data_IF_585695767370
#
_entry.id   IF_585695767370
#
_cell.length_a   1.000
_cell.length_b   1.000
_cell.length_c   1.000
_cell.angle_alpha   90.00
_cell.angle_beta   90.00
_cell.angle_gamma   90.00
#
_symmetry.space_group_name_H-M   'P 1'
#
loop_
_entity.id
_entity.type
_entity.pdbx_description
1 polymer ?
#
# COMPACT_ATOMS: atom_id res chain seq x y z
N UNK A 1 17.07 -16.69 -2.93
CA UNK A 1 17.08 -15.80 -4.07
C UNK A 1 16.05 -15.85 -4.75
N UNK A 2 15.22 -14.92 -4.16
CA UNK A 2 13.62 -14.33 -4.82
C UNK A 2 13.40 -14.10 -6.50
N UNK A 3 13.03 -14.12 -7.43
CA UNK A 3 12.87 -13.96 -8.94
C UNK A 3 11.57 -13.08 -8.90
N UNK A 4 11.94 -11.79 -9.63
CA UNK A 4 11.00 -10.51 -9.22
C UNK A 4 11.12 -10.44 -10.86
N UNK A 5 10.05 -9.43 -11.07
CA UNK A 5 9.68 -8.84 -12.29
C UNK A 5 10.22 -7.30 -12.45
N UNK A 6 10.92 -6.70 -13.42
CA UNK A 6 11.01 -5.45 -13.64
C UNK A 6 10.41 -4.96 -15.43
N UNK A 7 10.36 -3.86 -15.60
CA UNK A 7 10.32 -3.10 -16.46
C UNK A 7 11.52 -3.30 -17.32
N UNK A 8 11.39 -3.10 -18.66
CA UNK A 8 13.19 -3.13 -19.21
C UNK A 8 13.77 -1.58 -19.28
N UNK A 9 12.93 -0.77 -18.66
CA UNK A 9 13.81 0.61 -18.40
C UNK A 9 13.66 1.03 -16.73
N UNK A 10 12.87 0.17 -15.93
CA UNK A 10 13.29 0.82 -14.54
C UNK A 10 14.67 0.47 -14.28
N UNK A 11 15.36 1.67 -13.55
CA UNK A 11 16.34 1.22 -12.46
C UNK A 11 16.00 0.26 -10.90
N UNK A 12 16.54 -0.10 -10.77
CA UNK A 12 16.93 -1.23 -9.61
C UNK A 12 16.58 -0.11 -8.54
N UNK A 13 15.89 -1.26 -7.97
CA UNK A 13 15.35 0.19 -6.86
C UNK A 13 16.25 0.56 -5.78
N UNK A 14 16.98 1.79 -6.46
CA UNK A 14 17.87 2.78 -5.13
C UNK A 14 17.57 2.43 -3.76
N UNK A 15 18.51 1.50 -2.93
CA UNK A 15 18.59 0.62 -2.09
C UNK A 15 18.62 2.05 -0.78
N UNK A 16 18.41 3.58 -0.91
CA UNK A 16 18.89 4.17 -0.57
C UNK A 16 17.73 5.10 0.09
N UNK A 17 16.79 4.41 0.17
CA UNK A 17 15.02 4.87 1.36
C UNK A 17 15.39 4.02 2.32
N UNK A 18 15.18 4.23 3.72
CA UNK A 18 15.05 3.47 4.91
C UNK A 18 13.84 2.80 4.68
N UNK A 19 12.92 2.85 3.82
CA UNK A 19 12.23 2.12 3.98
C UNK A 19 11.59 0.98 2.23
N UNK A 20 11.64 0.13 2.34
CA UNK A 20 11.69 -0.96 0.54
C UNK A 20 10.29 -0.27 0.29
N UNK A 21 10.18 0.52 -0.98
CA UNK A 21 9.09 0.85 -1.80
C UNK A 21 8.30 -0.55 -2.30
N UNK A 22 7.45 -0.55 -1.87
CA UNK A 22 6.45 -1.84 -2.77
C UNK A 22 6.29 -1.42 -3.95
N UNK A 23 6.61 -2.87 -4.79
CA UNK A 23 6.64 -2.75 -5.99
C UNK A 23 5.74 -2.10 -6.80
N UNK A 24 5.72 -1.34 -8.20
CA UNK A 24 4.65 -0.93 -8.62
C UNK A 24 3.91 -2.03 -9.59
N UNK A 25 2.70 -1.45 -9.30
CA UNK A 25 1.49 -2.29 -9.67
C UNK A 25 1.46 -3.04 -11.34
N UNK A 26 1.92 -2.84 -12.08
CA UNK A 26 2.48 -3.35 -13.47
C UNK A 26 3.45 -4.57 -13.06
N UNK A 27 4.63 -4.77 -12.10
CA UNK A 27 5.17 -5.85 -11.88
C UNK A 27 4.81 -6.85 -10.94
N UNK A 28 3.68 -6.45 -9.88
CA UNK A 28 2.91 -7.22 -9.06
C UNK A 28 1.84 -8.13 -9.97
N UNK A 29 1.56 -7.58 -11.20
CA UNK A 29 0.46 -7.86 -11.96
C UNK A 29 1.06 -9.11 -12.76
N UNK A 30 2.50 -8.62 -13.84
CA UNK A 30 3.17 -9.38 -14.07
C UNK A 30 3.52 -10.94 -13.54
N UNK A 31 4.33 -10.78 -12.28
CA UNK A 31 4.53 -11.79 -11.48
C UNK A 31 3.58 -12.48 -11.12
N UNK A 32 2.43 -11.85 -11.09
CA UNK A 32 0.88 -12.64 -10.74
C UNK A 32 0.27 -13.90 -11.95
N UNK A 33 0.95 -13.44 -13.15
CA UNK A 33 0.60 -13.92 -14.12
C UNK A 33 1.65 -14.92 -14.25
N UNK A 34 2.92 -14.69 -14.03
CA UNK A 34 3.79 -15.64 -14.12
C UNK A 34 3.78 -17.04 -12.72
N UNK A 35 3.24 -16.37 -12.10
CA UNK A 35 3.37 -17.22 -10.92
C UNK A 35 1.99 -18.50 -11.56
N UNK A 36 0.85 -18.11 -12.07
CA UNK A 36 -0.28 -18.97 -12.47
C UNK A 36 0.18 -20.03 -13.72
N UNK A 37 1.77 -19.08 -14.66
CA UNK A 37 2.28 -19.94 -15.51
C UNK A 37 2.90 -21.40 -14.93
N UNK A 38 4.10 -20.82 -13.76
CA UNK A 38 4.60 -21.30 -12.82
C UNK A 38 4.21 -22.94 -12.36
N UNK A 39 2.97 -22.52 -11.65
CA UNK A 39 2.30 -23.61 -11.06
C UNK A 39 1.99 -24.75 -12.11
N UNK A 40 1.34 -24.73 -13.19
CA UNK A 40 0.98 -25.24 -14.46
C UNK A 40 2.41 -25.94 -15.18
N UNK A 41 3.70 -25.37 -15.18
CA UNK A 41 4.92 -26.20 -15.78
C UNK A 41 5.54 -26.41 -15.10
N UNK A 42 6.45 -25.80 -14.34
CA UNK A 42 7.27 -26.02 -12.82
C UNK A 42 7.35 -24.95 -11.43
N UNK A 43 6.18 -26.53 -11.21
CA UNK A 43 5.80 -25.68 -9.66
C UNK A 43 7.02 -25.81 -8.48
N UNK A 44 7.91 -26.54 -8.60
CA UNK A 44 9.01 -26.26 -7.65
C UNK A 44 9.56 -25.07 -7.39
N UNK A 45 9.57 -24.00 -8.72
CA UNK A 45 9.82 -22.80 -8.74
C UNK A 45 9.08 -21.52 -8.47
N UNK A 46 7.56 -22.13 -8.11
CA UNK A 46 6.11 -21.38 -7.68
C UNK A 46 6.61 -20.56 -6.48
N UNK A 47 7.23 -21.18 -5.33
CA UNK A 47 7.46 -20.80 -3.91
C UNK A 47 8.62 -19.43 -3.71
N UNK A 48 9.19 -19.30 -4.88
CA UNK A 48 10.17 -18.07 -4.49
C UNK A 48 9.33 -16.71 -5.25
N UNK A 49 8.69 -17.30 -6.30
CA UNK A 49 7.74 -16.01 -6.60
C UNK A 49 6.42 -15.39 -5.37
N UNK A 50 5.70 -16.66 -5.06
CA UNK A 50 4.56 -16.01 -4.36
C UNK A 50 5.59 -15.04 -3.04
N UNK A 51 6.98 -15.85 -2.57
CA UNK A 51 7.56 -15.04 -1.47
C UNK A 51 8.00 -13.10 -1.97
N UNK A 52 8.49 -13.12 -2.90
CA UNK A 52 8.35 -12.19 -3.91
C UNK A 52 7.38 -11.41 -3.62
N UNK A 53 5.69 -11.91 -4.15
CA UNK A 53 4.49 -11.30 -4.16
C UNK A 53 3.82 -10.96 -2.71
N UNK A 54 4.25 -11.90 -1.56
CA UNK A 54 3.97 -11.42 0.03
C UNK A 54 4.47 -10.39 0.63
N UNK A 55 5.49 -10.07 0.21
CA UNK A 55 6.22 -9.09 0.22
C UNK A 55 5.65 -7.83 -0.28
N UNK A 56 5.28 -7.75 -1.24
CA UNK A 56 4.70 -6.74 -1.89
C UNK A 56 3.08 -6.18 -1.05
N UNK A 57 2.79 -6.81 -0.37
CA UNK A 57 1.85 -6.44 0.12
C UNK A 57 1.50 -5.30 1.21
N UNK A 58 0.46 -4.62 1.43
CA UNK A 58 0.75 -3.23 1.85
C UNK A 58 -0.27 -3.74 3.35
N UNK A 59 -0.10 -2.56 4.09
CA UNK A 59 -0.72 -2.30 5.61
C UNK A 59 -2.43 -3.45 5.77
N UNK A 60 -2.72 -2.83 4.63
CA UNK A 60 -4.36 -3.32 4.83
C UNK A 60 -4.53 -4.77 4.12
N UNK A 61 -3.47 -5.73 3.68
CA UNK A 61 -3.55 -6.61 3.26
C UNK A 61 -3.39 -6.95 1.37
N UNK A 62 -3.66 -5.60 1.04
CA UNK A 62 -3.85 -5.70 -0.67
C UNK A 62 -2.68 -5.00 -1.65
N UNK A 63 -2.35 -4.32 -2.48
CA UNK A 63 -1.41 -4.20 -3.17
C UNK A 63 -1.74 -2.74 -3.85
N UNK A 64 -0.73 -2.24 -4.55
CA UNK A 64 -0.93 -1.08 -5.17
C UNK A 64 -1.91 -0.96 -5.84
N UNK A 65 -2.68 -0.88 -6.31
CA UNK A 65 -3.87 -0.75 -6.98
C UNK A 65 -5.09 -2.04 -6.86
N UNK A 66 -6.28 -1.83 -7.63
CA UNK A 66 -7.15 -2.82 -7.83
C UNK A 66 -6.97 -3.85 -8.44
N UNK A 67 -6.49 -3.60 -9.62
CA UNK A 67 -6.21 -5.04 -10.31
C UNK A 67 -5.25 -6.09 -10.15
N UNK A 68 -4.10 -5.47 -9.76
CA UNK A 68 -2.77 -6.51 -9.48
C UNK A 68 -3.25 -6.71 -7.84
N UNK A 69 -4.18 -5.89 -7.25
CA UNK A 69 -4.48 -7.24 -6.09
C UNK A 69 -5.23 -8.03 -6.18
N UNK A 70 -6.16 -8.03 -7.07
CA UNK A 70 -7.10 -9.10 -7.57
C UNK A 70 -6.60 -10.27 -8.17
N UNK A 71 -5.43 -10.18 -9.38
CA UNK A 71 -4.60 -10.82 -10.05
C UNK A 71 -3.44 -11.73 -8.77
N UNK A 72 -3.20 -11.00 -8.37
CA UNK A 72 -1.96 -11.50 -7.11
C UNK A 72 -3.13 -12.06 -6.16
N UNK A 73 -4.16 -12.41 -5.67
CA UNK A 73 -4.87 -12.70 -4.63
C UNK A 73 -5.36 -14.06 -5.12
N UNK A 74 -5.98 -13.97 -6.70
CA UNK A 74 -6.30 -15.31 -7.72
C UNK A 74 -5.25 -16.34 -7.89
N UNK A 75 -3.79 -15.51 -7.87
CA UNK A 75 -2.77 -16.54 -8.49
C UNK A 75 -2.02 -17.48 -7.09
N UNK A 76 -2.07 -16.11 -6.23
CA UNK A 76 -1.92 -16.71 -4.18
C UNK A 76 -2.89 -17.83 -4.10
N UNK A 77 -4.06 -17.09 -4.34
CA UNK A 77 -5.30 -18.89 -4.33
C UNK A 77 -4.87 -19.79 -4.43
N UNK A 78 -4.37 -20.15 -5.75
CA UNK A 78 -4.14 -21.15 -6.57
C UNK A 78 -2.85 -21.81 -5.97
N UNK A 79 -1.73 -20.76 -5.58
CA UNK A 79 -0.78 -21.63 -5.39
C UNK A 79 -0.96 -22.06 -3.96
N UNK A 80 -1.65 -21.84 -2.64
CA UNK A 80 -2.08 -21.50 -1.74
C UNK A 80 -3.04 -23.13 -1.68
N UNK A 81 -4.02 -23.40 -2.89
CA UNK A 81 -4.12 -24.91 -2.81
C UNK A 81 -3.42 -25.76 -3.19
N UNK A 82 -2.92 -25.69 -4.16
CA UNK A 82 -1.33 -26.09 -4.83
C UNK A 82 -0.21 -27.02 -3.72
N UNK A 83 -0.04 -25.78 -3.26
CA UNK A 83 1.25 -26.19 -1.62
C UNK A 83 0.10 -26.53 -0.76
N UNK A 84 -1.51 -26.70 -0.22
CA UNK A 84 -1.91 -27.22 0.79
C UNK A 84 -1.18 -28.03 0.97
N UNK A 85 -0.86 -28.76 2.39
CA UNK A 85 -0.65 -30.34 2.78
C UNK A 85 -1.84 -30.19 3.56
N UNK A 86 -2.09 -32.10 3.46
CA UNK A 86 -3.29 -32.23 4.90
C UNK A 86 -2.34 -32.36 6.40
N UNK A 87 -1.19 -32.53 6.23
CA UNK A 87 -0.17 -32.78 7.24
C UNK A 87 -0.84 -31.26 9.13
N UNK A 88 -0.95 -31.84 9.86
CA UNK A 88 -1.34 -31.29 11.06
C UNK A 88 -0.13 -29.69 10.74
N UNK A 89 -0.95 -28.67 10.66
CA UNK A 89 -0.14 -27.24 11.09
C UNK A 89 0.31 -27.27 12.72
N UNK A 90 1.44 -27.29 13.43
CA UNK A 90 1.65 -27.03 14.79
C UNK A 90 2.88 -26.26 14.69
N UNK A 91 2.62 -24.88 14.74
CA UNK A 91 3.83 -23.97 14.61
C UNK A 91 4.21 -22.79 15.49
N UNK A 92 5.47 -22.91 16.02
CA UNK A 92 5.65 -21.97 17.16
C UNK A 92 6.39 -20.75 16.65
N UNK A 93 5.90 -19.63 17.09
CA UNK A 93 6.40 -18.32 16.21
C UNK A 93 7.12 -17.55 17.47
N UNK A 94 8.22 -17.09 17.49
CA UNK A 94 8.93 -16.37 18.84
C UNK A 94 8.99 -15.27 18.21
N UNK A 95 9.25 -13.81 18.27
CA UNK A 95 8.83 -12.56 18.14
C UNK A 95 9.99 -11.99 19.05
N UNK A 96 11.34 -11.66 19.12
CA UNK A 96 11.90 -11.18 20.06
C UNK A 96 12.32 -9.68 19.78
N UNK A 97 12.11 -8.78 20.43
CA UNK A 97 12.15 -7.38 20.69
C UNK A 97 13.78 -6.88 21.04
N UNK A 98 14.53 -6.62 20.06
CA UNK A 98 16.23 -6.61 20.70
C UNK A 98 16.94 -5.13 21.27
N UNK A 99 15.74 -3.73 21.42
CA UNK A 99 16.26 -2.59 21.62
C UNK A 99 15.65 -2.25 22.70
N UNK A 100 14.77 -2.67 23.41
CA UNK A 100 13.89 -2.66 24.97
C UNK A 100 15.14 -2.69 25.87
N UNK A 101 15.55 -1.49 26.95
CA UNK A 101 16.25 -1.62 28.00
C UNK A 101 15.79 -3.22 28.53
N UNK A 102 15.00 -3.58 28.80
CA UNK A 102 14.63 -5.12 29.16
C UNK A 102 14.30 -5.86 27.72
N UNK A 103 15.04 -6.98 26.83
CA UNK A 103 14.49 -7.39 26.29
C UNK A 103 13.53 -8.29 26.46
N UNK A 104 12.08 -8.04 25.66
CA UNK A 104 11.23 -9.32 25.80
C UNK A 104 10.88 -9.64 24.54
N UNK A 105 9.77 -10.77 24.36
CA UNK A 105 9.93 -11.57 23.56
C UNK A 105 8.03 -12.12 23.72
N UNK A 106 7.64 -12.02 22.35
CA UNK A 106 6.35 -12.72 22.60
C UNK A 106 6.16 -14.04 21.95
N UNK A 107 5.58 -15.01 21.96
CA UNK A 107 5.12 -16.24 21.57
C UNK A 107 3.68 -16.14 20.44
N UNK A 108 3.55 -16.77 19.59
CA UNK A 108 2.43 -16.99 18.78
C UNK A 108 2.39 -18.47 18.63
N UNK A 109 0.89 -19.60 18.84
CA UNK A 109 0.94 -20.82 18.35
C UNK A 109 -0.39 -20.75 17.43
N UNK A 110 0.26 -22.26 16.55
CA UNK A 110 -0.52 -21.35 15.23
C UNK A 110 -0.67 -23.40 14.96
N UNK A 111 -2.02 -23.59 15.52
CA UNK A 111 -1.99 -25.43 15.70
C UNK A 111 -3.47 -25.81 15.02
N UNK A 112 -3.62 -26.68 14.29
CA UNK A 112 -5.08 -27.27 13.62
C UNK A 112 -5.02 -28.24 14.80
N UNK A 113 -5.78 -28.21 16.02
CA UNK A 113 -6.36 -29.22 16.86
C UNK A 113 -7.78 -28.58 17.20
N UNK A 114 -8.32 -28.85 18.65
CA UNK A 114 -9.29 -28.41 19.41
C UNK A 114 -9.43 -27.16 19.91
N UNK A 115 -8.83 -26.31 19.53
CA UNK A 115 -8.71 -24.86 19.82
C UNK A 115 -7.80 -24.12 18.01
N UNK A 116 -8.14 -24.49 17.07
CA UNK A 116 -7.71 -24.28 15.77
C UNK A 116 -7.82 -22.87 15.57
N UNK A 117 -6.12 -22.34 15.47
CA UNK A 117 -6.18 -21.30 15.56
C UNK A 117 -4.89 -20.51 14.26
N UNK A 118 -5.38 -21.76 12.97
CA UNK A 118 -4.96 -21.76 11.75
C UNK A 118 -5.34 -20.51 11.06
N UNK A 119 -6.48 -19.92 11.27
CA UNK A 119 -6.92 -18.96 10.53
C UNK A 119 -6.56 -17.41 11.92
N UNK A 120 -6.86 -17.59 12.66
CA UNK A 120 -6.75 -16.35 13.51
C UNK A 120 -5.69 -15.19 13.37
N UNK A 121 -6.07 -14.15 12.88
CA UNK A 121 -4.68 -13.11 13.23
C UNK A 121 -4.39 -12.94 14.33
N UNK A 122 -3.54 -13.06 14.71
CA UNK A 122 -2.61 -12.60 16.55
C UNK A 122 -1.87 -11.65 15.96
N UNK A 123 -1.76 -10.55 16.84
CA UNK A 123 -1.18 -9.75 16.98
C UNK A 123 -0.67 -8.67 18.23
N UNK A 124 0.61 -8.37 18.26
CA UNK A 124 1.19 -7.87 19.46
C UNK A 124 1.40 -6.41 19.14
N UNK A 125 1.56 -5.40 19.71
CA UNK A 125 2.02 -3.61 19.62
C UNK A 125 3.51 -4.29 19.79
N UNK A 126 4.69 -3.51 19.02
CA UNK A 126 6.12 -2.98 19.58
C UNK A 126 6.14 -2.37 20.28
N UNK A 127 6.64 -2.90 21.32
CA UNK A 127 6.53 -2.29 22.72
C UNK A 127 7.90 -0.58 22.32
N UNK A 128 8.54 -0.34 21.70
CA UNK A 128 9.62 0.99 21.24
C UNK A 128 9.82 0.70 20.43
N UNK A 129 10.10 2.02 19.82
CA UNK A 129 10.35 2.12 18.21
C UNK A 129 12.34 3.02 18.31
N UNK A 130 12.93 2.88 17.02
CA UNK A 130 12.89 2.00 16.93
C UNK A 130 13.31 0.63 16.94
N UNK A 131 12.96 -0.69 16.29
CA UNK A 131 13.13 -1.96 17.72
C UNK A 131 13.71 -2.84 16.60
N UNK A 132 14.69 -3.55 16.53
CA UNK A 132 14.75 -5.04 15.70
C UNK A 132 14.24 -6.26 16.00
N UNK A 133 13.47 -6.63 15.28
CA UNK A 133 12.45 -7.51 15.05
C UNK A 133 13.52 -8.93 14.96
N UNK A 134 13.86 -9.77 15.93
CA UNK A 134 14.28 -11.58 15.57
C UNK A 134 12.71 -12.31 15.65
N UNK A 135 12.80 -12.79 14.65
CA UNK A 135 11.76 -13.84 14.07
C UNK A 135 12.11 -15.06 13.96
N UNK A 136 12.12 -16.54 15.08
CA UNK A 136 12.20 -17.45 15.01
C UNK A 136 10.97 -18.35 14.81
N UNK A 137 10.78 -19.48 13.85
CA UNK A 137 9.71 -20.16 14.10
C UNK A 137 10.22 -21.36 13.86
N UNK A 138 9.30 -22.40 15.17
CA UNK A 138 9.86 -23.98 15.14
C UNK A 138 8.09 -25.00 14.85
N UNK A 139 8.45 -26.43 14.32
CA UNK A 139 7.45 -26.68 14.26
C UNK A 139 6.89 -26.95 12.69
N UNK A 140 5.96 -27.45 12.49
CA UNK A 140 5.27 -27.99 11.12
C UNK A 140 4.27 -26.97 10.68
N UNK A 141 4.39 -26.10 9.28
CA UNK A 141 3.50 -25.47 8.60
C UNK A 141 4.59 -24.53 8.30
N UNK A 142 3.72 -23.35 7.30
CA UNK A 142 4.09 -22.04 7.04
C UNK A 142 3.09 -21.15 8.07
N UNK A 143 3.65 -19.90 8.30
CA UNK A 143 3.16 -18.40 8.68
C UNK A 143 3.55 -17.19 7.91
N UNK A 144 2.43 -16.41 8.16
CA UNK A 144 2.63 -15.02 7.31
C UNK A 144 2.62 -14.32 8.48
N UNK A 145 3.86 -13.74 8.50
CA UNK A 145 4.40 -12.69 9.48
C UNK A 145 4.75 -10.81 9.02
N UNK A 146 3.79 -10.05 9.26
CA UNK A 146 3.72 -9.15 8.91
C UNK A 146 4.21 -7.97 10.20
N UNK A 147 5.05 -6.82 10.03
CA UNK A 147 5.33 -5.99 10.77
C UNK A 147 4.81 -4.48 9.99
N UNK A 148 3.90 -3.72 10.71
CA UNK A 148 3.64 -2.52 10.23
C UNK A 148 3.83 -1.39 10.91
N UNK A 149 4.20 -0.24 10.55
CA UNK A 149 4.74 1.08 11.26
C UNK A 149 4.02 1.61 10.78
N UNK A 150 2.73 2.91 11.32
CA UNK A 150 2.46 4.12 10.79
C UNK A 150 2.58 4.88 11.48
N UNK A 151 3.29 6.53 10.80
CA UNK A 151 3.81 7.07 11.52
C UNK A 151 3.23 9.12 10.46
N UNK A 152 3.02 10.04 11.46
CA UNK A 152 2.78 11.35 10.26
C UNK A 152 4.10 11.95 9.96
N UNK A 153 3.93 12.15 8.74
CA UNK A 153 5.15 13.43 8.59
C UNK A 153 5.15 14.50 7.74
N UNK A 154 5.83 15.54 8.05
CA UNK A 154 5.74 16.91 7.44
C UNK A 154 5.39 16.65 6.29
N UNK A 155 4.79 17.91 5.49
CA UNK A 155 4.50 17.70 3.97
C UNK A 155 5.87 18.21 3.37
N UNK A 156 6.36 17.09 2.86
CA UNK A 156 7.65 17.11 2.41
C UNK A 156 7.22 17.84 0.90
N UNK A 157 8.66 18.87 1.20
CA UNK A 157 8.93 19.66 0.23
C UNK A 157 9.72 19.08 -0.86
N UNK A 158 9.27 19.61 -2.28
CA UNK A 158 9.48 19.09 -3.66
C UNK A 158 11.22 18.57 -3.57
N UNK A 159 11.22 17.65 -3.16
CA UNK A 159 13.45 16.92 -3.64
C UNK A 159 13.40 17.15 -4.94
N UNK A 160 14.59 18.04 -5.26
CA UNK A 160 14.63 18.62 -6.45
C UNK A 160 15.53 17.02 -7.08
N UNK A 161 14.76 16.80 -7.93
CA UNK A 161 14.94 15.35 -8.85
C UNK A 161 14.17 14.30 -8.88
N UNK A 162 13.15 14.23 -8.02
CA UNK A 162 12.01 13.51 -8.14
C UNK A 162 11.39 13.49 -9.54
N UNK A 163 10.72 12.48 -9.55
CA UNK A 163 9.85 12.33 -11.14
C UNK A 163 8.93 12.75 -10.94
N UNK A 164 8.40 13.84 -10.96
CA UNK A 164 6.46 14.42 -10.88
C UNK A 164 5.99 13.89 -11.75
N UNK A 165 4.93 13.13 -11.82
CA UNK A 165 4.15 12.48 -12.84
C UNK A 165 3.06 13.46 -12.60
N UNK A 166 2.46 14.21 -11.95
CA UNK A 166 1.49 15.46 -11.93
C UNK A 166 1.77 16.42 -11.34
N UNK A 167 1.69 17.97 -11.75
CA UNK A 167 1.61 19.13 -10.97
C UNK A 167 0.19 19.50 -10.07
N UNK A 168 -0.08 19.65 -8.89
CA UNK A 168 -1.10 20.06 -8.37
C UNK A 168 -0.84 21.32 -7.94
N UNK A 169 -1.82 22.19 -8.37
CA UNK A 169 -1.73 23.60 -7.61
C UNK A 169 -3.28 24.04 -7.31
N UNK A 170 -3.42 24.27 -5.90
CA UNK A 170 -4.54 24.14 -5.17
C UNK A 170 -4.39 26.01 -4.75
N UNK A 171 -5.50 26.60 -4.84
CA UNK A 171 -5.49 27.59 -5.04
C UNK A 171 -7.55 27.95 -4.35
N UNK A 172 -7.20 28.72 -2.59
CA UNK A 172 -8.74 29.18 -2.28
C UNK A 172 -8.37 30.24 -2.60
N UNK A 173 -9.71 30.61 -3.03
CA UNK A 173 -10.70 32.22 -3.10
C UNK A 173 -11.82 32.12 -2.15
N UNK A 174 -11.67 33.79 -1.26
CA UNK A 174 -13.07 33.88 -0.45
C UNK A 174 -13.76 33.92 -1.97
N UNK A 175 -15.17 33.27 -1.72
CA UNK A 175 -16.14 33.22 -2.71
C UNK A 175 -17.16 34.38 -1.83
N UNK A 176 -17.17 35.56 -2.76
CA UNK A 176 -18.04 37.11 -2.85
C UNK A 176 -19.70 36.29 -2.72
N UNK A 177 -20.31 37.13 -1.67
CA UNK A 177 -21.48 36.99 -0.67
C UNK A 177 -22.92 36.48 -2.28
N UNK A 178 -23.38 35.24 -1.96
CA UNK A 178 -24.70 35.03 -1.81
C UNK A 178 -25.77 36.05 -0.89
N UNK A 179 -27.22 35.92 -1.22
CA UNK A 179 -28.25 36.36 -0.11
C UNK A 179 -27.87 35.90 1.65
N UNK A 180 -27.55 34.89 1.52
CA UNK A 180 -27.85 33.90 3.36
C UNK A 180 -26.30 34.71 4.10
N UNK A 181 -25.59 35.15 3.65
CA UNK A 181 -24.82 35.60 4.42
C UNK A 181 -23.61 34.68 4.95
N UNK A 182 -23.71 33.99 4.58
CA UNK A 182 -22.84 33.12 5.16
C UNK A 182 -21.40 32.91 4.44
N UNK A 183 -20.04 32.55 5.17
CA UNK A 183 -18.75 33.17 4.38
C UNK A 183 -18.46 31.93 3.79
N UNK A 184 -18.85 31.30 2.68
CA UNK A 184 -18.43 30.34 1.90
C UNK A 184 -16.78 30.48 1.35
N UNK A 185 -16.02 29.47 1.13
CA UNK A 185 -14.45 29.61 0.42
C UNK A 185 -14.50 28.70 -0.69
N UNK A 186 -14.67 28.89 -2.01
CA UNK A 186 -14.32 28.27 -3.52
C UNK A 186 -13.10 27.94 -3.27
N UNK A 187 -12.71 26.35 -3.58
CA UNK A 187 -11.71 25.87 -3.91
C UNK A 187 -11.22 25.26 -5.49
N UNK A 188 -10.43 26.39 -5.81
CA UNK A 188 -10.06 26.17 -7.04
C UNK A 188 -8.64 25.08 -7.43
N UNK A 189 -9.24 24.06 -8.12
CA UNK A 189 -8.29 22.78 -7.89
C UNK A 189 -7.28 23.20 -9.85
N UNK A 190 -6.26 23.06 -9.47
CA UNK A 190 -5.28 23.22 -11.00
C UNK A 190 -4.82 21.67 -10.90
N UNK A 191 -4.94 20.85 -12.04
CA UNK A 191 -4.34 19.88 -12.47
C UNK A 191 -3.38 19.90 -13.54
N UNK A 192 -2.25 19.97 -13.52
CA UNK A 192 -1.68 19.75 -15.01
C UNK A 192 -0.43 18.57 -15.05
N UNK A 193 -0.46 18.02 -16.31
CA UNK A 193 0.56 17.26 -16.71
C UNK A 193 1.52 17.56 -16.82
N UNK A 194 2.54 17.29 -16.31
CA UNK A 194 4.28 17.58 -17.07
C UNK A 194 4.39 16.53 -17.47
N UNK A 195 4.55 16.70 -19.01
CA UNK A 195 4.84 15.39 -20.11
C UNK A 195 6.54 15.53 -19.93
N UNK A 196 6.83 14.52 -19.05
CA UNK A 196 8.38 14.43 -19.28
C UNK A 196 8.60 13.33 -20.19
N UNK A 197 9.11 13.45 -21.90
CA UNK A 197 9.23 12.85 -22.54
C UNK A 197 9.14 11.05 -22.26
N UNK A 198 8.16 10.83 -22.47
CA UNK A 198 7.61 9.28 -22.98
C UNK A 198 7.45 9.53 -24.28
N UNK A 199 8.49 8.69 -25.07
CA UNK A 199 8.26 8.50 -26.48
C UNK A 199 6.76 7.76 -27.01
N UNK A 200 6.24 8.43 -27.90
CA UNK A 200 4.41 7.99 -28.21
C UNK A 200 4.79 6.21 -28.49
N UNK A 201 4.28 5.58 -27.26
CA UNK A 201 3.85 4.33 -27.62
C UNK A 201 3.14 3.73 -25.61
N UNK A 202 3.56 4.35 -24.84
CA UNK A 202 2.85 4.00 -23.49
C UNK A 202 1.95 4.86 -22.11
N UNK A 203 0.83 5.03 -23.07
CA UNK A 203 -0.36 5.43 -21.96
C UNK A 203 -1.48 5.14 -22.64
N UNK A 204 -2.69 4.30 -22.50
CA UNK A 204 -4.24 4.35 -23.27
C UNK A 204 -4.94 5.48 -22.35
N UNK A 205 -5.68 5.65 -23.29
CA UNK A 205 -7.00 6.46 -23.25
C UNK A 205 -7.84 6.66 -22.01
N UNK A 206 -7.65 5.79 -21.44
CA UNK A 206 -8.47 5.05 -20.16
C UNK A 206 -7.52 4.75 -18.69
N UNK A 207 -6.99 5.92 -18.69
CA UNK A 207 -6.21 6.05 -17.16
C UNK A 207 -7.19 7.29 -17.04
N UNK A 208 -7.61 6.47 -15.31
CA UNK A 208 -8.78 7.40 -14.33
C UNK A 208 -7.71 7.81 -13.19
N UNK A 209 -8.23 8.69 -13.45
CA UNK A 209 -7.28 9.66 -12.05
C UNK A 209 -8.46 9.74 -11.06
N UNK A 210 -8.01 10.01 -9.76
CA UNK A 210 -8.30 10.32 -8.57
C UNK A 210 -7.95 11.43 -7.65
N UNK A 211 -8.68 12.57 -7.45
CA UNK A 211 -8.23 13.34 -6.73
C UNK A 211 -8.79 12.96 -5.47
N UNK A 212 -8.11 13.25 -3.98
CA UNK A 212 -8.42 13.50 -2.80
C UNK A 212 -8.52 14.40 -2.51
N UNK A 213 -9.88 15.37 -1.42
CA UNK A 213 -10.11 16.36 -1.06
C UNK A 213 -10.64 16.17 0.17
N UNK A 214 -9.62 16.47 1.39
CA UNK A 214 -10.12 16.58 2.66
C UNK A 214 -10.03 18.05 3.20
N UNK A 215 -11.53 18.07 3.55
CA UNK A 215 -11.94 19.51 3.93
C UNK A 215 -12.27 19.58 5.51
N UNK A 216 -11.59 20.90 6.09
CA UNK A 216 -11.59 21.13 7.65
C UNK A 216 -12.88 22.10 7.81
N UNK A 217 -13.95 21.71 8.56
CA UNK A 217 -15.01 22.72 9.13
C UNK A 217 -14.79 22.95 10.50
N UNK A 218 -14.57 24.90 10.66
CA UNK A 218 -14.63 25.31 11.42
C UNK A 218 -16.08 25.50 11.93
N UNK A 219 -16.50 25.28 13.24
CA UNK A 219 -17.76 25.78 13.88
C UNK A 219 -17.11 26.36 14.69
N UNK A 220 -18.26 27.98 14.55
CA UNK A 220 -18.42 29.24 14.98
C UNK A 220 -19.09 28.99 16.14
N UNK A 221 -18.98 29.12 17.79
CA UNK A 221 -20.01 28.95 18.46
C UNK A 221 -20.24 30.61 18.49
N UNK A 222 -21.62 30.70 17.68
CA UNK A 222 -22.36 31.55 18.39
C UNK A 222 -23.68 31.65 17.71
N UNK A 223 -24.49 32.54 18.09
CA UNK A 223 -26.03 32.71 17.80
C UNK A 223 -26.15 32.46 16.85
N UNK A 224 -25.63 32.56 15.48
CA UNK A 224 -25.69 32.27 13.84
C UNK A 224 -26.03 31.32 13.55
N UNK A 225 -27.16 30.65 12.55
CA UNK A 225 -27.13 29.76 11.36
C UNK A 225 -26.31 28.93 11.42
N UNK A 226 -26.10 27.34 11.07
CA UNK A 226 -25.96 26.42 10.46
C UNK A 226 -25.52 26.58 9.66
N UNK A 227 -24.01 27.03 8.94
CA UNK A 227 -23.81 27.19 7.35
C UNK A 227 -23.49 25.81 7.38
N UNK A 228 -23.86 25.16 6.99
CA UNK A 228 -23.65 23.77 6.04
C UNK A 228 -22.15 24.21 4.93
N UNK A 229 -21.38 23.10 4.71
CA UNK A 229 -19.98 23.16 3.85
C UNK A 229 -20.45 22.32 2.64
N UNK A 230 -20.85 23.12 1.54
CA UNK A 230 -21.37 22.28 0.10
C UNK A 230 -19.70 22.43 -1.10
N UNK A 231 -19.61 21.12 -0.99
CA UNK A 231 -18.53 21.36 -2.16
C UNK A 231 -19.38 21.41 -3.27
N UNK A 232 -19.38 22.67 -4.37
CA UNK A 232 -19.63 22.92 -5.55
C UNK A 232 -18.35 22.34 -6.67
N UNK A 233 -18.16 21.86 -7.45
CA UNK A 233 -17.39 21.95 -8.76
C UNK A 233 -16.06 21.62 -8.78
N UNK A 234 -15.90 20.57 -8.97
CA UNK A 234 -14.25 20.40 -9.51
C UNK A 234 -14.37 20.81 -10.73
N UNK A 235 -13.24 21.42 -10.97
CA UNK A 235 -12.88 22.22 -12.66
C UNK A 235 -11.72 21.64 -12.94
N UNK A 236 -11.67 20.22 -13.61
CA UNK A 236 -10.19 19.72 -14.32
C UNK A 236 -9.99 20.22 -15.88
N UNK A 237 -9.62 21.10 -15.61
CA UNK A 237 -8.61 22.02 -17.01
C UNK A 237 -7.11 20.73 -17.26
N UNK A 238 -7.55 20.21 -18.21
CA UNK A 238 -6.45 19.14 -18.94
C UNK A 238 -5.82 20.03 -20.16
N UNK A 239 -4.55 20.60 -19.83
CA UNK A 239 -4.39 21.90 -20.44
C UNK A 239 -2.96 21.18 -21.47
N UNK A 240 -2.86 20.76 -23.07
CA UNK A 240 -1.98 20.07 -24.00
C UNK A 240 -1.05 21.60 -23.71
N UNK A 241 0.30 21.56 -23.77
CA UNK A 241 1.39 22.50 -23.81
C UNK A 241 2.15 21.62 -24.35
#
# INVERSE_FOLDING_TARGET
KHIYWTRGNSKAPTTNTKFHPSAPSAEVEMASYALMSYLHFSPNHAGRIVMWLIRQRNSFGGFASTQDTLVALDALSQFAASAYSRDSTDLKVKVMFKNTAKPSSVDFSVSEGENNTRFLLQSTPIPTLPSTLHISATGKGCALVQANVRYNTPVRSYVKGEKIHFSLKISVKPYQYGPDKCHYRTLDIKVSQSFISVSIRDMPSSSALKIDVRGVAFERSGPQKVCTCNFRGISVSCGMI
#
